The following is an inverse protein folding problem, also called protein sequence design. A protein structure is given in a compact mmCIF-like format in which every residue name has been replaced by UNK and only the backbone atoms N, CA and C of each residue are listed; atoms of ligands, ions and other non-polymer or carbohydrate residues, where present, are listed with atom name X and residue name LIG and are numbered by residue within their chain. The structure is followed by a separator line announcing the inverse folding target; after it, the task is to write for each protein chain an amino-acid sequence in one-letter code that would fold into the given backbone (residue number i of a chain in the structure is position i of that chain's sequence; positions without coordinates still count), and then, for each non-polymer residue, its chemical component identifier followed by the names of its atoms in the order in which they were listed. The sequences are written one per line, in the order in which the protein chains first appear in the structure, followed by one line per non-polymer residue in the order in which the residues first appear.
data_IF_389354546272
#
_entry.id   IF_389354546272
#
_cell.length_a   1.000
_cell.length_b   1.000
_cell.length_c   1.000
_cell.angle_alpha   90.00
_cell.angle_beta   90.00
_cell.angle_gamma   90.00
#
_symmetry.space_group_name_H-M   'P 1'
#
loop_
_entity.id
_entity.type
_entity.pdbx_description
1 polymer ?
#
# COMPACT_ATOMS: atom_id res chain seq x y z
N UNK A 1 3.22 9.17 -17.31
CA UNK A 1 2.38 9.11 -16.76
C UNK A 1 2.55 9.83 -15.55
N UNK A 2 3.65 9.76 -14.62
CA UNK A 2 4.11 10.55 -13.47
C UNK A 2 4.16 11.67 -13.92
N UNK A 3 5.13 12.19 -15.03
CA UNK A 3 5.38 13.84 -15.40
C UNK A 3 4.17 14.38 -15.71
N UNK A 4 2.75 13.75 -15.98
CA UNK A 4 1.69 14.54 -16.17
C UNK A 4 1.01 14.77 -14.82
N UNK A 5 1.16 13.73 -14.36
CA UNK A 5 0.34 13.66 -13.05
C UNK A 5 1.02 14.63 -12.30
N UNK A 6 1.86 15.14 -11.89
CA UNK A 6 2.91 16.14 -11.31
C UNK A 6 2.57 17.39 -11.91
N UNK A 7 2.54 17.67 -13.14
CA UNK A 7 2.59 18.91 -14.14
C UNK A 7 0.71 19.48 -13.34
N UNK A 8 0.09 18.37 -13.85
CA UNK A 8 -1.02 18.40 -12.76
C UNK A 8 -1.47 18.62 -11.75
N UNK A 9 -0.51 18.75 -10.72
CA UNK A 9 -0.85 19.53 -9.39
C UNK A 9 -0.70 18.29 -8.52
N UNK A 10 -1.05 16.92 -8.59
CA UNK A 10 -1.03 15.38 -7.85
C UNK A 10 0.28 15.97 -6.36
N UNK A 11 -0.22 15.51 -5.75
CA UNK A 11 0.86 15.48 -4.36
C UNK A 11 1.68 14.14 -4.35
N UNK A 12 0.69 13.36 -4.50
CA UNK A 12 1.12 11.81 -4.16
C UNK A 12 0.83 10.80 -5.46
N UNK A 13 2.16 10.43 -6.11
CA UNK A 13 2.00 9.24 -7.21
C UNK A 13 2.31 7.95 -6.96
N UNK A 14 1.12 7.19 -7.08
CA UNK A 14 1.39 5.05 -6.72
C UNK A 14 1.56 4.82 -7.66
N UNK A 15 2.70 3.82 -7.56
CA UNK A 15 3.24 3.23 -8.38
C UNK A 15 2.17 1.48 -8.24
N UNK A 16 1.25 1.22 -9.09
CA UNK A 16 1.10 -0.42 -8.81
C UNK A 16 1.14 -1.20 -9.21
N UNK A 17 1.86 -1.61 -7.88
CA UNK A 17 2.88 -2.64 -8.62
C UNK A 17 2.37 -4.36 -7.50
N UNK A 18 0.81 -4.17 -7.81
CA UNK A 18 0.20 -5.46 -7.07
C UNK A 18 -0.90 -5.92 -7.71
N UNK A 19 -1.77 -6.98 -7.74
CA UNK A 19 -3.08 -7.50 -7.86
C UNK A 19 -2.99 -8.08 -9.24
N UNK A 20 -1.85 -9.03 -9.51
CA UNK A 20 -1.72 -9.71 -10.65
C UNK A 20 -1.52 -8.69 -12.58
N UNK A 21 -1.21 -7.56 -11.76
CA UNK A 21 -0.72 -6.73 -12.70
C UNK A 21 0.53 -6.37 -13.32
N UNK A 22 0.87 -5.79 -14.29
CA UNK A 22 1.74 -6.19 -14.74
C UNK A 22 3.53 -5.81 -14.16
N UNK A 23 3.51 -5.00 -13.40
CA UNK A 23 4.69 -5.15 -12.03
C UNK A 23 4.82 -6.68 -11.08
N UNK A 24 3.85 -6.45 -10.61
CA UNK A 24 3.34 -8.01 -9.72
C UNK A 24 3.65 -9.48 -10.82
N UNK A 25 3.48 -9.75 -11.81
CA UNK A 25 3.50 -10.13 -12.68
C UNK A 25 4.91 -10.60 -12.70
N UNK A 26 6.05 -9.24 -12.78
CA UNK A 26 7.32 -9.36 -12.73
C UNK A 26 8.07 -10.16 -11.66
N UNK A 27 7.33 -9.58 -10.11
CA UNK A 27 7.52 -10.11 -9.29
C UNK A 27 7.54 -11.17 -8.51
N UNK A 28 6.55 -11.82 -9.28
CA UNK A 28 6.17 -13.17 -8.46
C UNK A 28 6.73 -14.52 -9.17
N UNK A 29 7.29 -15.49 -8.90
CA UNK A 29 7.98 -16.97 -9.38
C UNK A 29 7.07 -17.22 -10.38
N UNK A 30 5.01 -17.33 -9.91
CA UNK A 30 4.61 -18.22 -10.12
C UNK A 30 4.06 -17.57 -11.43
N UNK A 31 3.87 -16.37 -11.83
CA UNK A 31 3.95 -15.76 -13.43
C UNK A 31 5.08 -15.41 -13.87
N UNK A 32 6.40 -14.95 -13.40
CA UNK A 32 7.76 -14.78 -14.29
C UNK A 32 8.48 -15.90 -14.47
N UNK A 33 8.25 -16.52 -15.54
CA UNK A 33 8.97 -17.75 -16.05
C UNK A 33 10.17 -17.21 -16.45
N UNK A 34 10.82 -16.17 -17.11
CA UNK A 34 12.24 -15.76 -17.95
C UNK A 34 13.04 -16.10 -17.08
N UNK A 35 13.87 -16.22 -18.12
CA UNK A 35 15.48 -17.12 -17.88
C UNK A 35 16.48 -16.02 -18.09
N UNK A 36 16.22 -14.78 -18.76
CA UNK A 36 16.80 -13.23 -18.52
C UNK A 36 17.09 -12.57 -17.18
N UNK A 37 17.80 -11.66 -17.54
CA UNK A 37 17.96 -10.53 -16.31
C UNK A 37 16.80 -10.01 -15.68
N UNK A 38 15.77 -10.38 -15.95
CA UNK A 38 14.35 -9.78 -15.42
C UNK A 38 13.74 -11.25 -14.34
N UNK A 39 14.19 -12.51 -15.10
CA UNK A 39 13.87 -13.70 -14.24
C UNK A 39 14.78 -14.70 -13.53
N UNK A 40 14.09 -15.55 -12.81
CA UNK A 40 14.81 -16.40 -12.10
C UNK A 40 14.99 -15.82 -10.73
N UNK A 41 16.29 -14.96 -10.07
CA UNK A 41 16.75 -14.99 -9.04
C UNK A 41 15.42 -13.63 -8.48
N UNK A 42 15.44 -13.58 -7.01
CA UNK A 42 14.22 -12.35 -6.21
C UNK A 42 15.14 -10.95 -7.25
N UNK A 43 16.42 -10.58 -7.43
CA UNK A 43 17.30 -9.70 -7.46
C UNK A 43 16.61 -9.45 -8.79
N UNK A 44 16.52 -10.43 -9.81
CA UNK A 44 16.45 -10.22 -10.87
C UNK A 44 14.92 -10.15 -11.37
N UNK A 45 13.80 -10.56 -10.61
CA UNK A 45 12.39 -10.35 -10.80
C UNK A 45 12.29 -8.72 -10.13
N UNK A 46 12.63 -8.52 -8.97
CA UNK A 46 13.15 -7.22 -8.35
C UNK A 46 13.20 -5.80 -9.70
N UNK A 47 13.82 -6.22 -10.80
CA UNK A 47 14.58 -5.05 -11.50
C UNK A 47 13.96 -4.41 -12.72
N UNK A 48 12.78 -5.21 -12.64
CA UNK A 48 11.76 -3.94 -13.50
C UNK A 48 10.93 -3.04 -13.03
N UNK A 49 10.40 -3.66 -11.65
CA UNK A 49 9.96 -2.43 -10.66
C UNK A 49 10.91 -1.30 -10.34
N UNK A 50 12.53 -1.78 -9.91
CA UNK A 50 13.27 -0.65 -9.78
C UNK A 50 13.59 0.34 -10.65
N UNK A 51 13.49 -0.12 -11.73
CA UNK A 51 13.81 0.80 -13.36
C UNK A 51 12.80 1.77 -13.16
N UNK A 52 11.76 1.27 -12.90
CA UNK A 52 10.16 2.61 -12.57
C UNK A 52 10.55 3.23 -11.89
N UNK A 53 10.34 2.61 -10.48
CA UNK A 53 10.33 3.68 -9.48
C UNK A 53 12.12 4.84 -9.66
N UNK A 54 12.93 4.57 -10.18
CA UNK A 54 14.11 5.40 -10.60
C UNK A 54 13.71 6.04 -11.58
N UNK A 55 13.28 5.81 -12.43
CA UNK A 55 12.13 6.57 -13.45
C UNK A 55 11.24 7.62 -12.97
N UNK A 56 10.52 6.98 -11.77
CA UNK A 56 9.39 8.31 -11.38
C UNK A 56 9.37 9.10 -10.52
N UNK A 57 10.62 8.45 -9.56
CA UNK A 57 11.24 9.63 -8.72
C UNK A 57 11.75 10.54 -9.26
N UNK A 58 12.94 10.81 -10.58
CA UNK A 58 13.54 11.35 -11.08
C UNK A 58 11.84 12.48 -11.61
N UNK A 59 11.00 12.19 -12.55
CA UNK A 59 10.23 12.85 -12.57
C UNK A 59 9.31 13.71 -11.75
N UNK A 60 9.08 12.89 -10.46
CA UNK A 60 8.31 13.77 -9.52
C UNK A 60 8.86 14.64 -8.56
N UNK A 61 10.10 14.67 -8.45
CA UNK A 61 10.65 15.29 -7.77
C UNK A 61 10.23 14.95 -6.77
N UNK A 62 10.31 15.97 -5.53
CA UNK A 62 10.22 16.05 -4.06
C UNK A 62 8.60 15.81 -3.77
N UNK A 63 7.99 15.20 -4.65
CA UNK A 63 6.35 14.73 -4.17
C UNK A 63 6.71 13.23 -3.69
N UNK A 64 5.40 12.63 -3.25
CA UNK A 64 5.61 11.62 -2.49
C UNK A 64 5.23 10.59 -3.45
N UNK A 65 6.04 10.21 -3.53
CA UNK A 65 5.84 8.25 -4.49
C UNK A 65 6.08 6.88 -3.11
N UNK A 66 4.26 6.60 -3.69
CA UNK A 66 3.72 5.69 -3.17
C UNK A 66 4.18 4.05 -3.98
N UNK A 67 4.41 2.89 -3.70
CA UNK A 67 4.37 1.85 -4.34
C UNK A 67 3.51 0.78 -3.08
N UNK A 68 2.33 0.55 -4.32
CA UNK A 68 1.38 -0.48 -3.71
C UNK A 68 1.74 -1.81 -4.47
N UNK A 69 1.89 -2.82 -2.99
CA UNK A 69 2.31 -4.07 -3.51
C UNK A 69 1.14 -5.34 -2.65
N UNK A 70 1.51 -6.45 -3.48
CA UNK A 70 0.89 -7.64 -2.54
C UNK A 70 1.57 -8.25 -2.31
N UNK A 71 1.68 -8.21 -0.42
CA UNK A 71 2.58 -8.80 0.45
C UNK A 71 3.07 -10.73 -0.18
N UNK A 72 1.44 -11.30 -0.36
CA UNK A 72 2.10 -12.33 -0.94
C UNK A 72 0.70 -12.44 -2.25
N UNK A 73 1.08 -14.08 -2.75
CA UNK A 73 0.34 -15.03 -3.42
C UNK A 73 -0.54 -15.92 -2.82
N UNK A 74 -0.64 -15.69 -1.57
CA UNK A 74 -1.08 -16.90 -0.70
C UNK A 74 -1.26 -18.42 -1.49
N UNK A 75 -0.70 -18.59 -2.30
CA UNK A 75 -0.04 -20.11 -3.49
C UNK A 75 1.41 -20.57 -2.53
N UNK A 76 1.56 -21.93 -2.67
CA UNK A 76 2.52 -22.18 -2.96
C UNK A 76 3.69 -22.44 -3.75
N UNK A 77 5.04 -21.92 -3.97
CA UNK A 77 6.14 -21.40 -4.61
C UNK A 77 5.54 -19.95 -5.39
N UNK A 78 4.47 -19.10 -4.66
CA UNK A 78 4.33 -17.86 -4.95
C UNK A 78 5.57 -16.86 -4.35
N UNK A 79 5.10 -15.54 -4.56
CA UNK A 79 5.60 -14.75 -3.63
C UNK A 79 5.58 -14.52 -1.75
N UNK A 80 6.11 -14.99 -1.43
CA UNK A 80 5.88 -14.89 0.35
C UNK A 80 6.18 -13.25 0.77
N UNK A 81 5.55 -13.18 1.73
CA UNK A 81 5.68 -12.17 2.56
C UNK A 81 6.96 -11.35 3.35
N UNK A 82 8.06 -12.14 3.12
CA UNK A 82 9.38 -11.95 3.59
C UNK A 82 10.24 -11.52 2.36
N UNK A 83 9.66 -12.16 1.30
CA UNK A 83 10.28 -11.42 -0.15
C UNK A 83 9.78 -9.86 -0.07
N UNK A 84 8.70 -9.57 0.04
CA UNK A 84 8.17 -8.19 0.47
C UNK A 84 8.49 -7.33 1.09
N UNK A 85 9.23 -7.93 2.27
CA UNK A 85 9.68 -7.00 3.08
C UNK A 85 11.08 -6.78 2.76
N UNK A 86 11.81 -7.80 2.35
CA UNK A 86 13.47 -7.21 1.46
C UNK A 86 13.01 -6.41 0.38
N UNK A 87 12.14 -6.71 -0.51
CA UNK A 87 11.67 -5.56 -1.71
C UNK A 87 11.54 -4.05 -1.01
N UNK A 88 10.60 -4.21 -0.16
CA UNK A 88 10.24 -2.63 0.59
C UNK A 88 11.16 -2.32 1.22
N UNK A 89 12.58 -2.78 2.02
CA UNK A 89 13.53 -1.60 2.30
C UNK A 89 14.45 -1.28 1.10
N UNK A 90 14.61 -2.30 0.17
CA UNK A 90 15.10 -2.07 -1.24
C UNK A 90 14.34 -0.44 -1.57
N UNK A 91 13.13 -0.97 -1.72
CA UNK A 91 12.04 0.41 -3.04
C UNK A 91 12.30 1.39 -1.89
N UNK A 92 12.62 1.47 -0.10
CA UNK A 92 13.18 3.13 0.69
C UNK A 92 14.51 3.18 -0.01
N UNK A 93 15.34 2.73 -0.31
CA UNK A 93 16.85 3.24 -0.24
C UNK A 93 16.61 3.77 -2.21
N UNK A 94 15.84 3.29 -2.46
CA UNK A 94 15.22 3.97 -4.39
C UNK A 94 14.56 4.85 -4.41
N UNK A 95 14.29 5.40 -2.73
CA UNK A 95 13.67 6.91 -2.64
C UNK A 95 12.27 6.62 -2.57
N UNK A 96 11.54 5.69 -2.07
CA UNK A 96 9.76 5.42 -2.19
C UNK A 96 9.78 5.99 -0.74
N UNK A 97 8.59 6.62 -0.51
CA UNK A 97 7.78 7.41 0.58
C UNK A 97 7.10 6.70 1.45
N UNK A 98 6.42 6.04 0.57
CA UNK A 98 4.89 5.14 0.94
C UNK A 98 4.87 4.03 0.45
N UNK A 99 4.45 3.06 1.45
CA UNK A 99 4.80 1.67 1.34
C UNK A 99 3.02 1.08 1.79
N UNK A 100 1.94 0.87 0.22
CA UNK A 100 0.83 0.58 0.15
C UNK A 100 0.37 -0.74 0.34
N UNK A 101 0.38 -1.91 1.52
CA UNK A 101 0.28 -2.77 1.75
C UNK A 101 -0.64 -3.77 1.32
N UNK A 102 -1.03 -4.26 0.33
CA UNK A 102 -2.60 -5.34 0.09
C UNK A 102 -1.60 -6.88 -0.23
N UNK A 103 -2.42 -7.91 -1.08
CA UNK A 103 -2.36 -8.76 -1.02
C UNK A 103 -3.16 -10.07 -2.00
N UNK A 104 -2.21 -10.96 -2.65
CA UNK A 104 -3.21 -11.97 -3.29
C UNK A 104 -3.09 -11.00 -4.75
N UNK A 105 -4.74 -11.97 -5.55
CA UNK A 105 -5.15 -11.13 -6.75
C UNK A 105 -3.78 -11.68 -8.13
N UNK A 106 -2.90 -12.62 -7.58
CA UNK A 106 -2.20 -12.46 -8.89
C UNK A 106 -2.74 -14.11 -9.82
N UNK A 107 -3.42 -15.16 -8.99
CA UNK A 107 -4.02 -16.28 -9.56
C UNK A 107 -5.15 -16.10 -8.45
N UNK A 108 -6.12 -17.12 -8.63
CA UNK A 108 -7.29 -17.96 -7.61
C UNK A 108 -6.47 -18.47 -6.02
N UNK A 109 -6.88 -18.28 -5.17
CA UNK A 109 -6.28 -18.24 -3.70
C UNK A 109 -7.17 -18.32 -2.83
N UNK A 110 -6.94 -19.62 -2.11
CA UNK A 110 -8.05 -19.48 -0.73
C UNK A 110 -7.12 -18.56 0.08
N UNK A 111 -8.15 -17.46 0.52
CA UNK A 111 -7.76 -16.44 1.57
C UNK A 111 -8.27 -16.48 2.77
N UNK A 112 -7.51 -16.15 3.51
CA UNK A 112 -8.81 -16.28 5.16
C UNK A 112 -9.13 -14.73 5.59
N UNK A 113 -10.51 -14.33 4.50
CA UNK A 113 -10.98 -13.22 4.46
C UNK A 113 -11.65 -13.14 6.06
N UNK A 114 -10.98 -11.96 6.30
CA UNK A 114 -11.48 -11.42 8.00
C UNK A 114 -11.27 -9.92 8.55
N UNK A 115 -11.39 -9.27 8.96
CA UNK A 115 -11.62 -7.81 9.47
C UNK A 115 -9.79 -7.65 9.55
N UNK A 116 -9.24 -6.61 8.92
CA UNK A 116 -7.80 -6.49 8.91
C UNK A 116 -6.75 -7.67 8.61
N UNK A 117 -7.69 -8.33 7.59
CA UNK A 117 -6.99 -10.18 6.99
C UNK A 117 -5.13 -9.78 7.00
N UNK A 118 -5.01 -8.43 6.05
CA UNK A 118 -3.70 -7.71 5.14
C UNK A 118 -2.94 -6.69 6.42
N UNK A 119 -3.59 -7.02 7.34
CA UNK A 119 -3.14 -5.87 8.62
C UNK A 119 -1.60 -6.40 9.10
N UNK A 120 -1.49 -7.56 9.46
CA UNK A 120 -0.19 -8.30 9.70
C UNK A 120 1.03 -8.04 8.50
N UNK A 121 1.04 -8.33 7.51
CA UNK A 121 1.88 -7.87 6.39
C UNK A 121 2.31 -6.47 6.29
N UNK A 122 1.42 -5.47 6.69
CA UNK A 122 1.52 -4.15 6.37
C UNK A 122 2.36 -4.10 8.36
N UNK A 123 2.18 -4.52 9.08
CA UNK A 123 3.15 -4.12 10.48
C UNK A 123 4.53 -5.17 9.98
N UNK A 124 4.84 -6.52 9.23
CA UNK A 124 5.98 -6.81 9.06
C UNK A 124 6.60 -5.97 8.06
N UNK A 125 6.38 -5.07 7.30
CA UNK A 125 6.56 -4.42 6.22
C UNK A 125 7.05 -3.08 6.97
N UNK A 126 6.51 -2.58 7.64
CA UNK A 126 6.77 -1.42 9.08
C UNK A 126 8.04 -2.06 9.95
N UNK A 127 8.37 -3.08 9.79
CA UNK A 127 9.36 -3.80 10.77
C UNK A 127 10.33 -3.89 10.13
N UNK A 128 10.50 -4.27 8.90
CA UNK A 128 11.42 -4.11 8.21
C UNK A 128 12.07 -3.27 7.16
N UNK A 129 11.16 -1.71 7.31
CA UNK A 129 11.99 -0.65 7.06
C UNK A 129 11.86 0.30 8.58
N UNK A 130 11.51 0.01 9.49
CA UNK A 130 12.06 0.51 10.71
C UNK A 130 14.03 1.33 10.72
N UNK A 131 13.71 2.89 11.02
CA UNK A 131 14.29 3.54 11.24
C UNK A 131 14.98 4.32 9.81
N UNK A 132 14.15 3.83 8.72
CA UNK A 132 13.90 5.20 7.97
C UNK A 132 12.39 6.03 7.80
N UNK A 133 11.95 7.08 6.92
CA UNK A 133 11.47 8.19 7.07
C UNK A 133 10.02 7.35 6.46
N UNK A 134 10.10 6.18 6.08
CA UNK A 134 8.97 6.33 5.20
C UNK A 134 7.72 5.65 5.84
N UNK A 135 6.51 5.38 5.23
CA UNK A 135 5.30 5.25 5.64
C UNK A 135 4.66 3.97 5.27
N UNK A 136 3.68 3.45 6.12
CA UNK A 136 3.31 1.75 5.24
C UNK A 136 1.76 2.56 6.14
N UNK A 137 1.16 2.28 4.84
CA UNK A 137 -0.51 1.60 4.19
C UNK A 137 -0.87 0.73 4.29
N UNK A 138 -1.82 0.21 5.38
CA UNK A 138 -2.55 -1.09 5.72
C UNK A 138 -3.84 -0.96 5.11
N UNK A 139 -4.19 -2.04 4.27
CA UNK A 139 -5.78 -2.01 3.83
C UNK A 139 -6.29 -3.72 3.95
N UNK A 140 -7.27 -3.71 3.93
CA UNK A 140 -7.86 -4.94 4.10
C UNK A 140 -9.15 -5.14 4.87
N UNK A 141 -10.56 -5.02 4.48
CA UNK A 141 -11.61 -5.49 5.70
C UNK A 141 -11.50 -4.33 7.18
N UNK A 142 -10.96 -3.08 6.87
CA UNK A 142 -10.98 -2.05 7.51
C UNK A 142 -12.44 -1.46 7.64
N UNK A 143 -13.40 -1.70 8.84
CA UNK A 143 -14.57 -1.56 8.48
C UNK A 143 -15.23 -0.26 9.98
N UNK A 144 -14.32 -0.02 10.74
CA UNK A 144 -14.56 0.75 11.75
C UNK A 144 -13.55 1.76 12.56
N UNK A 145 -13.92 2.60 12.80
CA UNK A 145 -13.17 3.59 13.54
C UNK A 145 -12.05 2.77 14.39
N UNK A 146 -12.22 1.87 15.49
CA UNK A 146 -12.12 2.15 16.66
C UNK A 146 -10.68 0.55 15.70
N UNK A 147 -11.26 0.00 14.88
CA UNK A 147 -10.41 -1.01 14.02
C UNK A 147 -9.40 -0.05 13.42
N UNK A 148 -9.77 0.89 12.49
CA UNK A 148 -8.70 1.78 12.17
C UNK A 148 -7.34 2.20 13.08
N UNK A 149 -7.92 2.78 14.37
CA UNK A 149 -7.01 3.79 15.36
C UNK A 149 -6.61 2.08 15.95
N UNK A 150 -7.03 1.18 16.20
CA UNK A 150 -6.16 -0.25 16.57
C UNK A 150 -4.82 -0.47 16.10
N UNK A 151 -5.15 -0.05 14.57
CA UNK A 151 -3.99 -0.83 13.93
C UNK A 151 -3.04 0.24 13.86
N UNK A 152 -3.35 1.37 14.17
CA UNK A 152 -2.37 2.97 14.03
C UNK A 152 -1.54 2.61 15.36
N UNK A 153 -2.38 2.97 16.63
CA UNK A 153 -1.81 2.43 17.72
C UNK A 153 -1.22 1.26 18.23
N UNK A 154 -1.10 0.32 17.72
CA UNK A 154 -0.57 -1.07 17.97
C UNK A 154 0.63 -1.18 16.69
N UNK A 155 0.45 0.01 16.00
CA UNK A 155 2.20 -0.02 15.36
C UNK A 155 2.29 -1.24 14.25
N UNK A 156 1.25 -1.14 13.46
CA UNK A 156 1.02 -2.51 12.29
C UNK A 156 1.04 -1.48 11.20
N UNK A 157 0.58 -0.10 11.11
CA UNK A 157 0.38 0.52 9.95
C UNK A 157 0.50 2.20 10.51
N UNK A 158 1.15 3.15 9.60
CA UNK A 158 1.01 4.93 9.43
C UNK A 158 0.11 5.05 9.32
N UNK A 159 -1.11 4.67 8.46
CA UNK A 159 -2.26 4.89 7.91
C UNK A 159 -2.73 3.79 7.29
N UNK A 160 -4.65 3.74 7.19
CA UNK A 160 -5.25 3.15 6.99
C UNK A 160 -6.10 3.24 5.48
N UNK A 161 -6.07 2.43 4.46
CA UNK A 161 -7.45 2.85 3.34
C UNK A 161 -7.98 2.14 3.47
N UNK A 162 -9.20 2.35 3.28
CA UNK A 162 -10.27 1.92 2.94
C UNK A 162 -10.96 2.13 1.88
N UNK A 163 -11.62 0.77 0.90
CA UNK A 163 -12.34 1.29 -0.68
C UNK A 163 -13.58 1.12 -0.50
N UNK A 164 -14.10 -0.43 -0.27
CA UNK A 164 -15.48 -0.41 -0.66
C UNK A 164 -16.32 0.43 -0.03
N UNK A 165 -16.23 0.60 1.54
CA UNK A 165 -16.80 1.02 2.56
C UNK A 165 -16.95 2.72 2.55
N UNK A 166 -16.31 3.04 1.81
CA UNK A 166 -16.30 4.51 0.98
C UNK A 166 -16.45 4.98 -0.15
N UNK A 167 -17.47 3.37 -1.01
CA UNK A 167 -18.52 3.77 -2.23
C UNK A 167 -19.95 3.56 -1.11
N UNK A 168 -20.15 3.05 0.13
CA UNK A 168 -21.28 2.86 0.69
C UNK A 168 -21.36 3.97 1.27
N UNK A 169 -20.26 4.49 1.75
CA UNK A 169 -20.29 5.89 2.77
C UNK A 169 -18.70 6.80 2.37
N UNK A 170 -19.51 7.68 1.59
CA UNK A 170 -18.20 8.74 1.19
C UNK A 170 -18.03 9.51 2.47
N UNK A 171 -18.71 9.40 3.20
CA UNK A 171 -18.23 10.66 4.59
C UNK A 171 -17.71 9.57 5.33
N UNK A 172 -17.10 8.54 4.97
CA UNK A 172 -16.57 7.75 6.22
C UNK A 172 -15.47 8.65 7.01
N UNK A 173 -14.28 9.00 6.86
CA UNK A 173 -13.25 9.80 7.15
C UNK A 173 -13.92 10.69 8.41
N UNK A 174 -14.88 11.18 8.18
CA UNK A 174 -15.40 12.33 8.84
C UNK A 174 -16.12 11.82 10.12
N UNK A 175 -16.77 10.36 9.45
CA UNK A 175 -17.73 10.14 10.71
C UNK A 175 -16.65 9.14 11.74
N UNK A 176 -15.64 8.56 11.29
CA UNK A 176 -14.77 7.99 12.15
C UNK A 176 -13.78 8.93 12.67
N UNK A 177 -13.66 10.46 12.66
CA UNK A 177 -13.10 11.46 13.14
C UNK A 177 -14.13 11.69 14.31
N UNK A 178 -15.62 11.80 14.13
CA UNK A 178 -16.50 12.62 15.13
C UNK A 178 -16.08 11.02 16.04
N UNK A 179 -16.73 9.66 15.55
CA UNK A 179 -16.60 8.53 16.81
C UNK A 179 -14.92 8.60 17.59
N UNK A 180 -14.07 8.81 16.95
CA UNK A 180 -12.45 8.92 17.75
C UNK A 180 -12.71 10.13 18.86
N UNK A 181 -13.68 10.92 18.91
CA UNK A 181 -13.77 12.54 19.37
C UNK A 181 -12.37 13.63 18.86
N UNK A 182 -12.24 13.46 17.27
CA UNK A 182 -11.27 14.66 16.97
C UNK A 182 -11.91 15.68 16.81
N UNK A 183 -11.48 16.78 17.73
CA UNK A 183 -12.47 18.20 17.20
C UNK A 183 -11.91 19.05 16.36
N UNK A 184 -10.83 18.42 15.55
CA UNK A 184 -10.38 19.58 14.14
C UNK A 184 -10.52 18.68 13.06
N UNK A 185 -11.85 17.93 12.73
CA UNK A 185 -12.43 17.71 12.33
C UNK A 185 -12.03 18.50 10.89
N UNK A 186 -11.77 18.10 9.08
CA UNK A 186 -11.83 18.70 8.14
C UNK A 186 -13.11 18.90 7.62
N UNK A 187 -14.33 19.00 8.46
CA UNK A 187 -15.64 18.90 8.04
C UNK A 187 -15.84 20.71 7.25
N UNK A 188 -16.56 20.45 6.38
CA UNK A 188 -16.58 21.61 5.47
C UNK A 188 -17.58 22.72 6.42
N UNK A 189 -17.17 23.79 6.50
CA UNK A 189 -18.12 24.80 7.28
C UNK A 189 -19.22 24.60 7.12
N UNK A 190 -20.47 24.41 5.83
CA UNK A 190 -21.54 24.04 5.40
C UNK A 190 -22.39 23.11 6.67
N UNK A 191 -21.51 21.97 6.53
CA UNK A 191 -22.21 20.86 7.55
C UNK A 191 -21.60 20.89 8.70
N UNK A 192 -21.05 21.68 9.18
CA UNK A 192 -20.52 21.80 10.42
C UNK A 192 -21.68 21.87 12.09
N UNK A 193 -22.88 22.38 10.93
CA UNK A 193 -24.33 22.23 11.71
C UNK A 193 -25.09 20.82 12.14
N UNK A 194 -24.16 19.88 11.37
CA UNK A 194 -24.87 18.25 10.78
C UNK A 194 -23.77 17.68 12.31
N UNK A 195 -24.48 17.54 13.56
CA UNK A 195 -23.70 16.75 14.42
C UNK A 195 -23.62 14.89 13.94
N UNK A 196 -22.96 14.60 13.96
CA UNK A 196 -22.37 12.98 13.80
C UNK A 196 -22.83 12.21 15.37
N UNK A 197 -23.73 11.79 15.39
CA UNK A 197 -23.68 11.16 17.36
C UNK A 197 -23.74 9.45 17.00
#
# INVERSE_FOLDING_TARGET
AARRAAAAGYDVVELHGAHGYLIHEFLSPLSNTRTDSYGGSEENRRRFLLRIVDGVRRAVGDRVLCVRLSATDWLDGGLPSEATCRLSSVLVEHGVDVLHISSGALLPADIPLGPGYQLPFAADVKRAVAGSEAKVVGVGMVTSAEQAEQALVTGQCDAVAVGRLALTDPYVPLRWAARLGVDDSPMPVQYRRGVWG
#
